data_IF_324913498412
#
_entry.id   IF_324913498412
#
_cell.length_a   1.000
_cell.length_b   1.000
_cell.length_c   1.000
_cell.angle_alpha   90.00
_cell.angle_beta   90.00
_cell.angle_gamma   90.00
#
_symmetry.space_group_name_H-M   'P 1'
#
loop_
_entity.id
_entity.type
_entity.pdbx_description
1 polymer ?
#
# COMPACT_ATOMS: atom_id res chain seq x y z
N UNK A 1 6.70 -7.44 -5.47
CA UNK A 1 7.81 -8.16 -3.77
C UNK A 1 8.44 -8.49 -4.64
N UNK A 2 9.46 -9.11 -5.44
CA UNK A 2 10.73 -9.30 -5.94
C UNK A 2 11.97 -7.63 -5.81
N UNK A 3 11.28 -7.10 -6.67
CA UNK A 3 12.34 -5.95 -6.98
C UNK A 3 12.40 -5.10 -5.54
N UNK A 4 11.14 -4.85 -4.64
CA UNK A 4 11.81 -4.49 -3.05
C UNK A 4 12.92 -5.46 -2.25
N UNK A 5 12.97 -6.87 -2.36
CA UNK A 5 13.53 -7.13 -1.89
C UNK A 5 15.37 -7.34 -2.76
N UNK A 6 15.09 -7.24 -4.01
CA UNK A 6 16.56 -7.74 -5.03
C UNK A 6 17.29 -6.21 -4.62
N UNK A 7 16.43 -4.72 -5.01
CA UNK A 7 16.79 -3.84 -5.20
C UNK A 7 16.69 -2.93 -4.19
N UNK A 8 16.79 -3.34 -2.81
CA UNK A 8 16.36 -2.61 -1.58
C UNK A 8 17.17 -1.23 -1.51
N UNK A 9 16.48 0.21 -1.25
CA UNK A 9 17.33 1.07 -1.44
C UNK A 9 17.58 1.68 -2.46
N UNK A 10 17.18 1.22 -3.45
CA UNK A 10 17.39 1.91 -4.96
C UNK A 10 15.90 2.62 -5.50
N UNK A 11 15.58 3.21 -6.53
CA UNK A 11 14.90 2.98 -6.96
C UNK A 11 14.27 2.61 -7.65
N UNK A 12 15.53 1.46 -8.21
CA UNK A 12 14.76 0.30 -8.96
C UNK A 12 14.30 -0.76 -8.09
N UNK A 13 13.78 0.00 -6.80
CA UNK A 13 12.53 -1.39 -6.13
C UNK A 13 11.53 -0.53 -6.78
N UNK A 14 10.55 0.53 -7.17
CA UNK A 14 9.98 0.79 -7.47
C UNK A 14 9.33 0.73 -8.82
N UNK A 15 10.52 -0.04 -9.21
CA UNK A 15 10.33 0.57 -11.21
C UNK A 15 9.06 -0.70 -11.61
N UNK A 16 8.74 -1.72 -11.19
CA UNK A 16 7.78 -2.41 -11.69
C UNK A 16 6.31 -1.95 -11.01
N UNK A 17 6.18 -1.12 -9.93
CA UNK A 17 4.89 -0.65 -9.33
C UNK A 17 3.82 -0.94 -9.97
N UNK A 18 3.84 0.26 -11.66
CA UNK A 18 2.47 0.79 -12.32
C UNK A 18 2.36 -0.64 -13.22
N UNK A 19 3.27 -1.87 -13.39
CA UNK A 19 2.64 -3.14 -14.13
C UNK A 19 2.19 -4.29 -13.25
N UNK A 20 2.78 -3.88 -11.88
CA UNK A 20 2.28 -4.83 -10.45
C UNK A 20 0.58 -4.54 -10.78
N UNK A 21 0.59 -2.81 -10.34
CA UNK A 21 -0.68 -2.54 -9.93
C UNK A 21 -1.54 -2.96 -11.05
N UNK A 22 -1.35 -2.31 -12.48
CA UNK A 22 -2.42 -2.59 -13.53
C UNK A 22 -2.82 -4.33 -13.40
N UNK A 23 -1.95 -5.21 -13.14
CA UNK A 23 -2.08 -6.93 -13.37
C UNK A 23 -3.25 -6.91 -12.08
N UNK A 24 -3.10 -6.04 -10.61
CA UNK A 24 -3.68 -6.81 -9.99
C UNK A 24 -4.82 -5.77 -9.75
N UNK A 25 -5.33 -5.12 -10.14
CA UNK A 25 -6.57 -4.45 -11.00
C UNK A 25 -7.30 -5.61 -11.75
N UNK A 26 -6.62 -5.69 -12.74
CA UNK A 26 -7.44 -6.80 -13.73
C UNK A 26 -7.86 -7.56 -13.12
N UNK A 27 -6.77 -8.63 -12.26
CA UNK A 27 -7.26 -9.62 -11.50
C UNK A 27 -8.47 -9.36 -10.85
N UNK A 28 -8.65 -7.79 -10.03
CA UNK A 28 -10.00 -7.69 -9.72
C UNK A 28 -11.05 -7.65 -10.36
N UNK A 29 -11.38 -7.58 -11.33
CA UNK A 29 -12.16 -6.84 -12.23
C UNK A 29 -12.89 -8.18 -13.11
N UNK A 30 -11.44 -9.28 -12.94
CA UNK A 30 -12.10 -10.56 -13.56
C UNK A 30 -12.14 -11.68 -12.64
N UNK A 31 -12.00 -11.39 -11.64
CA UNK A 31 -12.54 -12.26 -10.04
C UNK A 31 -11.88 -12.90 -9.79
N UNK A 32 -10.60 -12.87 -10.47
CA UNK A 32 -9.38 -13.88 -9.60
C UNK A 32 -9.20 -13.31 -8.75
N UNK A 33 -9.25 -12.11 -8.34
CA UNK A 33 -9.04 -11.98 -6.27
C UNK A 33 -10.25 -12.57 -5.50
N UNK A 34 -11.49 -12.65 -6.06
CA UNK A 34 -12.60 -13.37 -5.44
C UNK A 34 -12.10 -14.75 -5.09
N UNK A 35 -11.81 -15.55 -6.29
CA UNK A 35 -11.30 -16.68 -6.41
C UNK A 35 -10.52 -17.29 -5.47
N UNK A 36 -9.41 -16.50 -4.94
CA UNK A 36 -8.13 -16.67 -3.99
C UNK A 36 -8.97 -17.17 -2.15
N UNK A 37 -8.70 -18.75 -2.01
CA UNK A 37 -8.93 -19.18 -0.86
C UNK A 37 -8.89 -18.75 0.40
N UNK A 38 -7.57 -17.34 0.23
CA UNK A 38 -7.13 -17.28 1.76
C UNK A 38 -7.11 -15.68 1.72
N UNK A 39 -6.85 -14.69 2.67
CA UNK A 39 -6.41 -13.81 3.10
C UNK A 39 -5.24 -13.14 2.51
N UNK A 40 -4.59 -14.36 2.67
CA UNK A 40 -2.70 -14.06 2.82
C UNK A 40 -2.45 -13.65 1.06
N UNK A 41 -3.08 -14.67 0.19
CA UNK A 41 -3.10 -14.34 -1.12
C UNK A 41 -3.77 -13.05 -1.42
N UNK A 42 -5.33 -13.11 -1.07
CA UNK A 42 -5.47 -11.53 -1.59
C UNK A 42 -4.67 -10.05 -1.17
N UNK A 43 -4.10 -10.24 0.29
CA UNK A 43 -3.09 -8.86 0.24
C UNK A 43 -2.44 -9.09 -0.78
N UNK A 44 -1.42 -9.64 -1.18
CA UNK A 44 -0.24 -9.50 -2.26
C UNK A 44 -1.28 -8.55 -3.16
N UNK A 45 -1.97 -8.76 -3.81
CA UNK A 45 -2.99 -7.53 -4.77
C UNK A 45 -3.04 -6.42 -4.08
N UNK A 46 -3.49 -5.96 -2.82
CA UNK A 46 -3.82 -4.93 -2.04
C UNK A 46 -2.43 -4.60 -1.81
N UNK A 47 -1.45 -5.13 -1.72
CA UNK A 47 -0.24 -4.84 -1.92
C UNK A 47 0.32 -4.03 -2.97
N UNK A 48 0.30 -5.00 -4.14
CA UNK A 48 0.32 -4.18 -5.17
C UNK A 48 -0.59 -3.09 -5.81
N UNK A 49 -1.50 -2.86 -5.51
CA UNK A 49 -2.31 -1.68 -5.63
C UNK A 49 -2.03 -0.54 -4.21
N UNK A 50 -1.66 -0.86 -3.58
CA UNK A 50 -1.55 0.42 -2.38
C UNK A 50 0.13 1.12 -2.89
N UNK A 51 1.16 0.61 -3.41
CA UNK A 51 2.67 0.81 -3.61
C UNK A 51 2.16 1.69 -4.70
N UNK A 52 1.59 1.89 -5.74
CA UNK A 52 1.76 2.26 -6.75
C UNK A 52 1.85 4.34 -6.79
N UNK A 53 2.19 4.79 -6.92
CA UNK A 53 1.92 6.46 -7.12
C UNK A 53 1.58 6.55 -8.51
N UNK A 54 0.42 7.53 -8.25
CA UNK A 54 -0.17 7.91 -9.98
C UNK A 54 -1.33 9.08 -9.73
N UNK A 55 -1.74 9.44 -10.56
CA UNK A 55 -3.11 10.46 -10.70
C UNK A 55 -4.12 9.71 -9.94
N UNK A 56 -4.20 8.49 -10.16
CA UNK A 56 -5.30 7.70 -9.27
C UNK A 56 -5.39 6.96 -8.03
N UNK A 57 -4.04 7.60 -7.31
CA UNK A 57 -3.51 6.46 -6.23
C UNK A 57 -4.81 7.02 -5.17
N UNK A 58 -5.04 8.06 -4.97
CA UNK A 58 -6.05 8.33 -3.74
C UNK A 58 -7.40 7.32 -3.99
N UNK A 59 -8.09 6.86 -4.83
CA UNK A 59 -9.38 5.92 -5.59
C UNK A 59 -8.76 4.68 -5.39
N UNK A 60 -7.21 4.70 -5.50
CA UNK A 60 -6.88 2.97 -5.55
C UNK A 60 -6.57 2.96 -3.99
N UNK A 61 -6.48 3.71 -2.95
CA UNK A 61 -6.03 3.77 -1.41
C UNK A 61 -7.71 3.67 -1.04
N UNK A 62 -8.73 4.24 -1.51
CA UNK A 62 -10.73 3.79 -1.29
C UNK A 62 -10.77 2.23 -1.22
N UNK A 63 -10.35 1.92 -2.99
CA UNK A 63 -10.60 0.55 -2.98
C UNK A 63 -9.63 -0.42 -1.94
N UNK A 64 -8.31 -0.36 -1.84
CA UNK A 64 -7.28 -0.90 -0.74
C UNK A 64 -8.51 -1.20 0.61
N UNK A 65 -8.90 -0.02 0.90
CA UNK A 65 -9.69 0.16 2.26
C UNK A 65 -10.67 -0.87 2.55
N UNK A 66 -11.81 -1.00 1.18
CA UNK A 66 -12.77 -1.49 1.10
C UNK A 66 -12.33 -3.01 1.00
N UNK A 67 -11.24 -3.28 0.31
CA UNK A 67 -10.48 -4.90 0.23
C UNK A 67 -10.39 -5.47 1.21
N UNK A 68 -9.53 -4.24 2.35
CA UNK A 68 -9.57 -5.23 3.50
C UNK A 68 -10.43 -5.40 4.55
N UNK A 69 -11.58 -4.47 4.63
CA UNK A 69 -12.50 -4.62 4.85
C UNK A 69 -13.33 -5.84 4.67
N UNK A 70 -13.29 -6.33 3.42
CA UNK A 70 -13.95 -8.07 3.57
C UNK A 70 -13.62 -8.20 4.46
N UNK A 71 -12.07 -8.42 4.62
CA UNK A 71 -11.08 -9.61 5.45
C UNK A 71 -11.46 -9.66 6.38
N UNK A 72 -12.43 -8.50 7.26
CA UNK A 72 -13.01 -9.17 8.81
C UNK A 72 -14.21 -10.02 8.55
N UNK A 73 -14.88 -10.55 7.63
CA UNK A 73 -15.68 -11.75 6.82
C UNK A 73 -15.23 -12.91 7.04
N UNK A 74 -13.97 -12.79 6.51
CA UNK A 74 -13.36 -14.71 6.25
C UNK A 74 -12.83 -14.55 7.15
N UNK A 75 -12.13 -13.19 8.28
CA UNK A 75 -10.69 -14.62 9.07
C UNK A 75 -10.72 -14.55 9.76
N UNK A 76 -10.21 -16.01 10.91
CA UNK A 76 -10.48 -16.73 11.76
C UNK A 76 -10.10 -15.83 12.49
N UNK A 77 -10.47 -16.25 13.79
CA UNK A 77 -9.86 -15.58 15.30
C UNK A 77 -8.52 -15.31 15.06
N UNK A 78 -7.44 -16.18 14.65
CA UNK A 78 -6.15 -16.12 14.91
C UNK A 78 -5.25 -14.86 13.75
N UNK A 79 -6.69 -14.90 13.09
CA UNK A 79 -6.07 -13.55 12.37
C UNK A 79 -6.56 -12.33 12.33
N UNK A 80 -7.96 -12.18 13.08
CA UNK A 80 -8.27 -10.35 13.49
C UNK A 80 -7.55 -9.74 13.70
N UNK A 81 -6.54 -9.88 14.54
CA UNK A 81 -5.05 -8.78 14.72
C UNK A 81 -4.55 -8.64 13.43
N UNK A 82 -4.55 -9.72 12.58
CA UNK A 82 -3.56 -8.89 11.46
C UNK A 82 -4.50 -8.22 10.47
N UNK A 83 -5.43 -8.62 10.67
CA UNK A 83 -6.52 -7.65 9.35
C UNK A 83 -6.99 -6.12 10.28
N UNK A 84 -6.66 -6.03 11.50
CA UNK A 84 -7.26 -4.64 11.98
C UNK A 84 -5.73 -3.71 11.57
N UNK A 85 -4.26 -4.64 11.97
CA UNK A 85 -3.24 -3.98 11.61
C UNK A 85 -3.80 -3.49 10.16
N UNK A 86 -3.78 -3.93 9.15
CA UNK A 86 -3.99 -4.20 7.95
C UNK A 86 -4.69 -3.36 7.41
N UNK A 87 -6.23 -2.96 8.29
CA UNK A 87 -6.96 -2.25 8.12
C UNK A 87 -6.61 -0.44 8.35
N UNK A 88 -6.12 -0.36 9.66
CA UNK A 88 -5.06 0.59 10.66
C UNK A 88 -4.07 1.36 9.36
N UNK A 89 -3.38 0.34 8.88
CA UNK A 89 -2.08 1.04 7.88
C UNK A 89 -2.59 1.48 6.48
N UNK A 90 -3.94 0.81 5.91
CA UNK A 90 -4.14 1.13 4.49
C UNK A 90 -5.04 2.60 5.00
N UNK A 91 -5.54 3.20 6.50
CA UNK A 91 -6.10 4.48 6.59
C UNK A 91 -5.01 5.47 6.38
N UNK A 92 -4.04 4.90 7.20
CA UNK A 92 -2.72 5.66 7.64
C UNK A 92 -1.96 6.14 6.22
N UNK A 93 -2.11 5.43 4.84
CA UNK A 93 -1.68 5.50 3.84
C UNK A 93 -2.72 6.24 3.07
N UNK A 94 -4.08 5.89 3.02
CA UNK A 94 -5.06 6.82 2.35
C UNK A 94 -4.67 7.86 2.80
N UNK A 95 -4.26 8.26 3.99
CA UNK A 95 -4.48 10.10 4.26
C UNK A 95 -3.37 10.61 4.48
N UNK A 96 -2.03 9.78 4.08
CA UNK A 96 -0.44 10.40 3.39
C UNK A 96 -1.13 10.64 1.83
N UNK A 97 -1.49 9.97 1.35
CA UNK A 97 -2.08 10.09 -0.37
C UNK A 97 -2.96 10.78 -0.38
N UNK A 98 -4.07 11.44 0.98
CA UNK A 98 -4.89 12.32 0.44
C UNK A 98 -3.99 13.81 0.84
N UNK A 99 -3.45 13.64 1.86
CA UNK A 99 -2.44 14.91 2.07
C UNK A 99 -1.83 15.63 1.22
N UNK A 100 -0.91 14.52 0.87
CA UNK A 100 0.50 14.98 0.04
C UNK A 100 0.48 14.44 -1.67
N UNK A 101 -0.93 13.47 -2.06
CA UNK A 101 -0.91 13.10 -3.70
C UNK A 101 0.35 11.79 -4.01
N UNK A 102 1.29 11.50 -2.76
CA UNK A 102 2.55 10.79 -3.32
C UNK A 102 2.84 10.34 -1.76
N UNK A 103 3.71 9.21 -1.44
CA UNK A 103 4.33 8.75 -0.04
C UNK A 103 5.97 9.59 -0.52
N UNK A 104 5.91 10.99 1.16
CA UNK A 104 6.94 11.36 0.79
C UNK A 104 8.50 10.94 1.15
N UNK A 105 8.38 9.46 2.06
CA UNK A 105 9.37 8.87 2.27
C UNK A 105 10.02 8.68 1.16
N UNK A 106 9.60 8.33 -0.24
CA UNK A 106 10.13 8.08 -1.32
C UNK A 106 10.66 9.46 -1.81
N UNK A 107 10.76 10.67 -1.21
CA UNK A 107 11.43 11.41 -2.50
C UNK A 107 13.12 11.46 -2.01
N UNK A 108 13.41 11.17 -1.26
CA UNK A 108 14.92 11.27 -1.11
C UNK A 108 15.61 9.90 -2.48
N UNK A 109 14.88 9.11 -2.18
CA UNK A 109 15.63 8.12 -3.33
C UNK A 109 14.96 7.73 -4.83
N UNK A 110 14.26 8.73 -5.11
CA UNK A 110 12.95 8.86 -6.25
C UNK A 110 13.91 10.33 -6.48
N UNK A 111 14.75 11.05 -5.76
CA UNK A 111 15.61 12.48 -6.57
C UNK A 111 14.53 13.64 -6.46
N UNK A 112 13.14 13.29 -5.65
CA UNK A 112 12.34 14.36 -5.59
C UNK A 112 13.03 15.37 -4.57
N UNK A 113 12.22 16.73 -4.76
CA UNK A 113 12.39 18.03 -3.52
C UNK A 113 10.73 17.88 -2.88
N UNK A 114 11.57 17.67 -1.64
CA UNK A 114 10.26 17.82 -0.24
C UNK A 114 9.71 19.30 -0.47
N UNK A 115 8.58 19.56 -0.53
CA UNK A 115 8.15 20.48 0.08
C UNK A 115 8.44 20.64 1.62
N UNK A 116 8.11 21.85 2.40
CA UNK A 116 8.16 22.03 3.83
C UNK A 116 7.67 20.89 4.57
N UNK A 117 6.21 20.78 4.29
CA UNK A 117 5.23 20.08 4.70
C UNK A 117 5.36 18.75 5.00
N UNK A 118 5.75 18.29 3.73
CA UNK A 118 6.99 16.76 3.37
C UNK A 118 7.61 16.36 4.38
N UNK A 119 8.72 17.25 3.93
CA UNK A 119 10.04 17.28 5.01
C UNK A 119 9.54 17.40 6.41
N UNK A 120 8.53 18.53 7.05
CA UNK A 120 8.55 18.34 8.03
C UNK A 120 7.90 16.92 8.97
N UNK A 121 6.95 16.03 7.92
CA UNK A 121 6.42 14.70 8.47
C UNK A 121 7.46 13.37 8.08
N UNK A 122 8.52 13.96 6.88
CA UNK A 122 9.65 13.24 7.21
C UNK A 122 10.53 12.87 8.46
N UNK A 123 10.54 14.08 8.58
CA UNK A 123 11.56 14.07 10.05
C UNK A 123 10.88 13.13 11.23
N UNK A 124 9.55 13.16 10.84
CA UNK A 124 8.93 12.57 12.15
C UNK A 124 9.50 11.12 12.20
N UNK A 125 9.84 10.53 11.52
CA UNK A 125 9.87 9.05 11.11
C UNK A 125 9.14 8.25 11.17
N UNK A 126 7.60 8.71 11.20
CA UNK A 126 6.21 8.35 11.34
C UNK A 126 5.73 7.73 10.00
N UNK A 127 6.60 6.44 9.30
CA UNK A 127 6.15 5.81 8.53
C UNK A 127 4.89 4.97 8.80
N UNK A 128 3.63 4.15 7.73
CA UNK A 128 3.12 3.33 8.06
C UNK A 128 3.92 1.73 8.12
N UNK A 129 4.92 1.93 7.39
CA UNK A 129 5.62 0.63 6.91
C UNK A 129 6.73 0.42 8.07
N UNK A 130 6.72 0.92 9.22
CA UNK A 130 7.94 1.27 10.09
C UNK A 130 7.14 1.09 11.37
N UNK A 131 6.15 2.24 11.79
CA UNK A 131 5.56 2.12 13.41
C UNK A 131 4.41 2.05 12.67
N UNK A 132 3.68 0.26 13.02
CA UNK A 132 2.34 0.16 12.61
C UNK A 132 1.61 0.55 14.85
N UNK A 133 0.27 0.67 14.51
CA UNK A 133 -0.35 1.14 15.44
C UNK A 133 -0.44 0.08 16.58
N UNK A 134 -0.16 -0.02 18.36
CA UNK A 134 -0.09 -0.88 18.90
C UNK A 134 -1.54 -1.73 18.53
#
# INVERSE_FOLDING_TARGET
QFPRSLWRDTPAAYGQDIKATRLALDGVRNGHYEALPDIFRKQFYIICISHCEGPDHLERMDLCVRLNEDFRTIARDDQQGMVERGMAQSNRVRGIIERFGRHPHRNPILGRISTPDEQAYIDTGDFPHVNLPE
#
